data_IF_819380626666
#
_entry.id   IF_819380626666
#
_cell.length_a   1.000
_cell.length_b   1.000
_cell.length_c   1.000
_cell.angle_alpha   90.00
_cell.angle_beta   90.00
_cell.angle_gamma   90.00
#
_symmetry.space_group_name_H-M   'P 1'
#
loop_
_entity.id
_entity.type
_entity.pdbx_description
1 polymer ?
#
# COMPACT_ATOMS: atom_id res chain seq x y z
N UNK A 1 6.01 -14.81 -11.36
CA UNK A 1 5.39 -14.61 -9.71
C UNK A 1 6.10 -14.96 -8.29
N UNK A 2 6.94 -13.81 -8.09
CA UNK A 2 8.26 -13.97 -7.27
C UNK A 2 8.27 -12.94 -6.30
N UNK A 3 7.57 -11.79 -6.85
CA UNK A 3 8.38 -10.18 -5.90
C UNK A 3 6.94 -9.39 -5.21
N UNK A 4 5.51 -10.20 -5.31
CA UNK A 4 4.55 -9.68 -4.67
C UNK A 4 4.04 -10.30 -2.98
N UNK A 5 5.21 -11.26 -2.86
CA UNK A 5 4.98 -11.74 -1.34
C UNK A 5 5.97 -11.23 -0.17
N UNK A 6 7.03 -10.49 -1.08
CA UNK A 6 7.95 -9.62 -0.23
C UNK A 6 7.16 -8.26 0.11
N UNK A 7 6.53 -7.96 -0.23
CA UNK A 7 5.75 -5.89 0.35
C UNK A 7 4.80 -6.70 1.57
N UNK A 8 3.71 -7.26 1.55
CA UNK A 8 2.55 -7.28 1.94
C UNK A 8 3.71 -8.04 3.52
N UNK A 9 4.36 -9.10 3.17
CA UNK A 9 5.25 -8.85 4.62
C UNK A 9 6.32 -8.36 5.04
N UNK A 10 6.67 -7.39 4.20
CA UNK A 10 7.37 -6.27 4.76
C UNK A 10 6.88 -4.90 5.86
N UNK A 11 5.29 -4.78 4.98
CA UNK A 11 4.49 -3.71 6.07
C UNK A 11 3.88 -4.20 7.52
N UNK A 12 3.73 -5.91 7.71
CA UNK A 12 3.40 -6.36 8.60
C UNK A 12 4.42 -6.56 9.23
N UNK A 13 5.37 -7.01 8.91
CA UNK A 13 6.77 -6.98 9.86
C UNK A 13 7.22 -5.47 10.41
N UNK A 14 6.88 -4.99 9.69
CA UNK A 14 7.43 -3.23 10.03
C UNK A 14 6.18 -2.86 11.01
N UNK A 15 5.22 -3.55 10.84
CA UNK A 15 4.25 -2.82 12.44
C UNK A 15 4.61 -4.03 13.50
N UNK A 16 4.71 -5.37 13.68
CA UNK A 16 5.08 -6.26 14.21
C UNK A 16 6.31 -5.80 14.85
N UNK A 17 7.39 -5.54 14.30
CA UNK A 17 8.97 -4.97 14.61
C UNK A 17 8.26 -3.34 14.98
N UNK A 18 7.73 -2.73 14.31
CA UNK A 18 7.33 -1.64 14.77
C UNK A 18 6.79 -1.51 16.65
N UNK A 19 6.11 -2.28 16.98
CA UNK A 19 5.24 -3.02 18.01
C UNK A 19 6.07 -3.49 19.15
N UNK A 20 7.33 -4.31 18.60
CA UNK A 20 8.13 -5.42 18.96
C UNK A 20 9.62 -4.18 19.68
N UNK A 21 9.62 -3.56 18.74
CA UNK A 21 11.03 -2.78 18.99
C UNK A 21 10.51 -1.19 20.10
N UNK A 22 9.27 -0.94 19.41
CA UNK A 22 8.52 0.29 20.91
C UNK A 22 8.44 -0.15 22.04
N UNK A 23 7.84 -1.71 22.15
CA UNK A 23 7.45 -2.88 22.84
C UNK A 23 8.56 -3.03 23.69
N UNK A 24 9.65 -3.58 23.06
CA UNK A 24 10.41 -4.66 23.73
C UNK A 24 12.31 -3.83 24.08
N UNK A 25 12.42 -2.84 23.50
CA UNK A 25 13.55 -2.28 23.01
C UNK A 25 13.83 -0.72 24.52
N UNK A 26 12.63 0.33 23.87
CA UNK A 26 12.99 1.63 24.09
C UNK A 26 12.67 1.43 25.89
N UNK A 27 11.35 0.74 26.57
CA UNK A 27 11.07 0.81 27.59
C UNK A 27 11.78 0.06 28.28
N UNK A 28 12.38 -1.22 28.06
CA UNK A 28 13.31 -2.20 28.26
C UNK A 28 14.64 -1.87 28.87
N UNK A 29 15.22 -0.53 27.98
CA UNK A 29 16.73 0.13 27.93
C UNK A 29 15.89 1.11 28.97
N UNK A 30 15.11 2.04 28.74
CA UNK A 30 14.92 3.43 29.65
C UNK A 30 14.02 2.59 31.15
N UNK A 31 13.48 1.43 31.07
CA UNK A 31 13.08 0.70 32.54
C UNK A 31 14.15 -0.04 33.21
N UNK A 32 15.40 -0.56 32.66
CA UNK A 32 16.26 -0.74 33.01
C UNK A 32 17.40 0.02 33.50
N UNK A 33 17.46 1.42 32.69
CA UNK A 33 18.31 2.62 33.29
C UNK A 33 17.51 3.44 34.51
N UNK A 34 15.83 3.55 34.10
CA UNK A 34 15.36 4.07 35.34
C UNK A 34 15.26 3.11 36.41
N UNK A 35 15.13 1.90 36.66
CA UNK A 35 14.48 0.99 37.16
C UNK A 35 15.93 0.64 38.20
N UNK A 36 17.00 0.20 37.27
CA UNK A 36 18.67 0.23 38.01
C UNK A 36 19.22 1.48 38.51
N UNK A 37 18.54 2.81 37.81
CA UNK A 37 18.84 3.84 38.49
C UNK A 37 18.30 3.97 39.71
N UNK A 38 16.76 3.70 40.11
CA UNK A 38 16.14 3.93 41.19
C UNK A 38 16.86 2.66 42.62
N UNK A 39 17.26 1.91 42.03
CA UNK A 39 17.81 0.65 42.90
C UNK A 39 19.23 1.12 43.57
N UNK A 40 19.70 1.74 42.23
CA UNK A 40 21.60 1.84 43.07
C UNK A 40 21.71 3.14 43.10
N UNK A 41 20.73 4.10 43.13
CA UNK A 41 20.47 5.60 43.99
C UNK A 41 19.58 5.42 45.07
N UNK A 42 18.77 4.05 45.33
CA UNK A 42 18.58 3.62 46.80
C UNK A 42 19.80 2.84 47.60
N UNK A 43 20.44 2.56 46.78
CA UNK A 43 21.69 1.90 47.64
C UNK A 43 22.83 3.13 47.91
N UNK A 44 22.77 3.29 46.60
CA UNK A 44 23.79 4.48 47.07
C UNK A 44 23.44 5.65 47.90
N UNK A 45 22.30 6.03 48.15
CA UNK A 45 21.51 6.85 49.40
C UNK A 45 21.88 5.87 50.79
N UNK A 46 21.31 5.37 50.70
CA UNK A 46 21.81 4.54 52.03
C UNK A 46 23.49 4.02 52.14
N UNK A 47 23.94 4.08 51.34
CA UNK A 47 25.29 4.06 51.70
C UNK A 47 26.15 5.22 52.30
N UNK A 48 25.22 6.54 51.28
CA UNK A 48 25.96 7.60 52.00
C UNK A 48 25.26 8.00 53.10
N UNK A 49 23.91 7.87 53.47
CA UNK A 49 23.24 7.86 54.81
C UNK A 49 24.17 7.34 56.23
N UNK A 50 25.10 6.45 55.83
CA UNK A 50 25.55 5.92 57.00
C UNK A 50 27.11 5.93 57.29
N UNK A 51 27.56 7.26 56.30
CA UNK A 51 29.28 7.22 56.65
C UNK A 51 28.88 8.81 57.85
N UNK A 52 29.57 8.31 58.91
CA UNK A 52 29.34 9.55 60.12
C UNK A 52 30.90 10.47 59.88
N UNK A 53 31.05 10.95 58.82
CA UNK A 53 31.98 11.85 58.18
C UNK A 53 32.23 12.33 57.38
N UNK A 54 32.70 14.04 57.03
CA UNK A 54 32.24 14.53 55.99
C UNK A 54 33.49 13.94 54.75
N UNK A 55 33.39 13.24 53.95
CA UNK A 55 34.11 12.84 53.22
C UNK A 55 33.14 13.88 51.88
N UNK A 56 33.43 14.48 52.09
CA UNK A 56 32.75 15.08 50.72
C UNK A 56 33.82 14.89 49.15
N UNK A 57 34.36 14.11 48.90
CA UNK A 57 34.48 13.42 47.88
C UNK A 57 33.73 12.22 47.42
N UNK A 58 33.06 11.24 48.70
CA UNK A 58 31.78 10.74 48.38
C UNK A 58 30.42 11.25 47.86
N UNK A 59 30.07 11.99 48.58
CA UNK A 59 29.23 13.48 48.19
C UNK A 59 29.70 13.68 46.12
N UNK A 60 30.42 14.15 45.82
CA UNK A 60 30.75 14.90 44.82
C UNK A 60 30.87 13.64 43.34
N UNK A 61 31.39 12.37 44.22
CA UNK A 61 31.11 10.97 43.48
C UNK A 61 29.78 10.51 42.91
N UNK A 62 29.02 10.80 43.50
CA UNK A 62 27.36 10.50 44.03
C UNK A 62 27.09 11.39 42.98
N UNK A 63 27.05 12.62 43.48
CA UNK A 63 26.29 13.63 42.45
C UNK A 63 26.68 13.37 41.07
N UNK A 64 28.18 13.21 40.45
CA UNK A 64 28.64 13.40 38.91
C UNK A 64 28.05 12.25 38.49
N UNK A 65 27.44 11.23 38.83
CA UNK A 65 27.51 9.28 38.27
C UNK A 65 25.95 10.26 37.49
N UNK A 66 24.86 10.85 37.63
CA UNK A 66 23.70 11.73 36.74
C UNK A 66 24.06 12.78 36.41
N UNK A 67 24.79 13.54 36.43
CA UNK A 67 25.19 14.49 35.77
C UNK A 67 25.48 13.68 34.23
N UNK A 68 26.59 12.72 34.53
CA UNK A 68 27.45 12.40 33.45
C UNK A 68 25.97 11.75 32.21
N UNK A 69 24.93 10.32 33.31
CA UNK A 69 24.19 9.80 32.30
C UNK A 69 23.44 10.93 31.80
N UNK A 70 22.75 11.97 32.65
CA UNK A 70 22.27 13.22 31.88
C UNK A 70 22.80 13.85 30.64
N UNK A 71 24.06 13.66 29.99
CA UNK A 71 24.86 14.49 29.34
C UNK A 71 24.80 13.24 27.93
N UNK A 72 24.96 12.43 28.20
CA UNK A 72 24.92 10.68 27.46
C UNK A 72 23.68 10.76 27.05
N UNK A 73 22.52 10.72 27.83
CA UNK A 73 21.13 10.40 27.79
C UNK A 73 21.01 11.70 26.69
N UNK A 74 21.12 12.75 26.95
CA UNK A 74 20.52 14.08 26.19
C UNK A 74 21.60 14.18 24.98
N UNK A 75 22.44 13.38 24.70
CA UNK A 75 23.51 13.35 23.55
C UNK A 75 22.32 11.89 22.35
N UNK A 76 22.46 11.23 23.06
CA UNK A 76 21.65 10.14 22.45
C UNK A 76 20.41 10.29 22.16
N UNK A 77 19.26 10.71 22.69
CA UNK A 77 18.37 11.89 22.77
C UNK A 77 18.28 12.72 21.28
N UNK A 78 19.68 13.54 21.45
CA UNK A 78 19.20 14.52 20.22
C UNK A 78 19.49 13.79 19.30
N UNK A 79 20.52 12.83 19.20
CA UNK A 79 21.32 12.00 18.00
C UNK A 79 19.82 11.26 17.24
N UNK A 80 18.83 10.94 18.27
CA UNK A 80 17.81 10.06 17.66
C UNK A 80 16.44 10.99 17.25
N UNK A 81 16.17 11.95 17.93
CA UNK A 81 15.51 13.08 17.14
C UNK A 81 15.49 13.57 15.89
N UNK A 82 16.94 13.36 15.69
CA UNK A 82 17.38 14.14 14.90
C UNK A 82 17.47 13.12 13.44
N UNK A 83 17.20 12.02 13.95
CA UNK A 83 17.16 10.30 12.71
C UNK A 83 15.50 10.24 12.71
N UNK A 84 14.81 10.53 13.69
CA UNK A 84 13.60 10.33 13.25
C UNK A 84 12.81 10.83 12.86
N UNK A 85 12.90 12.62 13.08
CA UNK A 85 12.99 14.03 12.26
C UNK A 85 13.25 13.59 10.75
N UNK A 86 14.63 13.63 9.89
CA UNK A 86 14.68 12.73 8.95
C UNK A 86 13.97 11.70 8.43
N UNK A 87 13.67 10.58 8.98
CA UNK A 87 12.66 9.74 8.56
C UNK A 87 11.18 10.08 8.34
N UNK A 88 10.99 11.01 9.40
CA UNK A 88 9.12 11.44 9.33
C UNK A 88 9.19 12.54 7.79
N UNK A 89 9.69 13.26 8.00
CA UNK A 89 10.11 14.28 6.87
C UNK A 89 10.14 13.80 5.04
N UNK A 90 11.08 12.69 5.16
CA UNK A 90 11.15 11.49 3.79
C UNK A 90 10.16 10.66 4.18
N UNK A 91 9.20 10.50 4.50
CA UNK A 91 7.84 9.54 4.92
C UNK A 91 6.91 10.98 4.57
N UNK A 92 7.08 11.93 4.74
CA UNK A 92 5.95 12.88 4.83
C UNK A 92 6.04 12.96 2.98
N UNK A 93 7.74 13.45 2.76
CA UNK A 93 7.85 13.93 1.44
C UNK A 93 7.07 12.66 0.01
N UNK A 94 7.50 11.38 0.67
CA UNK A 94 6.95 10.23 0.12
C UNK A 94 5.49 10.19 -0.08
N UNK A 95 4.62 10.67 0.77
CA UNK A 95 3.14 10.68 0.80
C UNK A 95 2.36 11.64 -0.05
N UNK A 96 3.42 12.59 0.08
CA UNK A 96 2.77 13.89 -1.14
C UNK A 96 3.29 13.42 -1.84
N UNK A 97 4.07 12.47 -2.65
CA UNK A 97 4.51 12.26 -3.71
C UNK A 97 3.21 11.49 -4.63
N UNK A 98 3.00 9.80 -3.21
CA UNK A 98 2.28 9.06 -3.33
C UNK A 98 0.98 9.99 -3.83
N UNK A 99 0.15 10.84 -2.97
CA UNK A 99 -1.20 11.68 -2.78
C UNK A 99 -1.37 12.07 -4.54
N UNK A 100 -0.11 12.81 -4.95
CA UNK A 100 0.09 13.47 -6.24
C UNK A 100 -0.14 12.70 -7.29
N UNK A 101 0.54 11.61 -6.85
CA UNK A 101 0.19 10.39 -8.02
C UNK A 101 -0.99 9.80 -8.20
N UNK A 102 -1.50 9.82 -6.91
CA UNK A 102 -2.97 9.02 -7.08
C UNK A 102 -3.78 9.80 -7.60
N UNK A 103 -3.50 10.91 -7.18
CA UNK A 103 -4.61 12.51 -7.89
C UNK A 103 -4.80 12.05 -9.47
N UNK A 104 -3.40 12.25 -9.86
CA UNK A 104 -3.20 12.21 -10.88
C UNK A 104 -3.88 10.94 -12.09
N UNK A 105 -3.66 9.20 -11.57
CA UNK A 105 -4.37 8.13 -11.65
C UNK A 105 -5.33 8.54 -11.77
N UNK A 106 -6.78 9.15 -10.77
CA UNK A 106 -7.94 9.08 -10.87
C UNK A 106 -8.40 9.85 -12.22
N UNK A 107 -7.48 11.04 -12.37
CA UNK A 107 -7.79 11.96 -13.16
C UNK A 107 -7.72 11.15 -15.09
N UNK A 108 -6.86 10.20 -14.94
CA UNK A 108 -6.89 9.25 -15.97
C UNK A 108 -7.70 8.60 -16.27
N UNK A 109 -7.76 7.67 -15.14
CA UNK A 109 -8.84 6.51 -15.64
C UNK A 109 -10.29 6.86 -15.75
N UNK A 110 -10.67 8.10 -14.90
CA UNK A 110 -12.00 8.51 -14.30
C UNK A 110 -12.51 8.83 -15.65
N UNK A 111 -12.42 9.03 -17.08
CA UNK A 111 -12.91 9.63 -18.56
C UNK A 111 -13.24 8.14 -19.10
N UNK A 112 -12.06 7.28 -18.75
CA UNK A 112 -12.06 5.70 -19.52
C UNK A 112 -13.53 5.12 -19.02
N UNK A 113 -13.60 5.20 -17.27
CA UNK A 113 -14.18 4.30 -16.63
C UNK A 113 -15.69 5.27 -16.65
N UNK A 114 -15.75 6.46 -17.42
CA UNK A 114 -17.17 6.73 -16.89
C UNK A 114 -17.60 6.32 -19.00
N UNK A 115 -16.74 6.30 -19.79
CA UNK A 115 -16.94 6.14 -20.89
C UNK A 115 -17.59 4.60 -20.85
N UNK A 116 -16.86 3.69 -20.59
CA UNK A 116 -17.27 2.30 -20.59
C UNK A 116 -18.77 2.09 -19.99
N UNK A 117 -18.86 2.98 -18.63
CA UNK A 117 -20.44 3.12 -18.05
C UNK A 117 -21.73 3.64 -18.83
N UNK A 118 -21.20 4.32 -19.49
CA UNK A 118 -21.70 4.77 -20.49
C UNK A 118 -22.53 4.00 -21.52
N UNK A 119 -21.59 3.03 -21.92
CA UNK A 119 -21.48 2.04 -23.00
C UNK A 119 -22.28 0.89 -22.48
N UNK A 120 -22.22 0.73 -21.52
CA UNK A 120 -22.63 -0.86 -20.47
C UNK A 120 -24.39 -0.30 -20.25
N UNK A 121 -24.80 0.97 -20.04
CA UNK A 121 -26.14 1.60 -19.73
C UNK A 121 -27.03 2.13 -20.83
N UNK A 122 -26.19 1.79 -22.01
CA UNK A 122 -27.00 1.82 -23.80
C UNK A 122 -27.23 3.10 -23.89
N UNK A 123 -26.41 4.43 -22.94
CA UNK A 123 -26.56 5.77 -23.59
C UNK A 123 -26.12 5.38 -24.86
N UNK A 124 -26.40 7.32 -26.01
CA UNK A 124 -26.01 6.99 -26.91
C UNK A 124 -24.88 7.67 -27.11
N UNK A 125 -23.76 7.32 -27.31
CA UNK A 125 -22.29 7.01 -26.76
C UNK A 125 -21.63 7.94 -28.42
N UNK A 126 -21.19 9.25 -28.06
CA UNK A 126 -20.91 10.16 -29.34
C UNK A 126 -19.43 9.73 -29.76
N UNK A 127 -19.51 9.21 -30.84
CA UNK A 127 -18.43 8.16 -31.74
C UNK A 127 -17.25 8.96 -31.34
N UNK A 128 -16.87 10.21 -31.82
CA UNK A 128 -15.84 11.03 -31.93
C UNK A 128 -15.19 11.37 -30.71
N UNK A 129 -16.17 11.62 -29.49
CA UNK A 129 -15.79 11.87 -28.17
C UNK A 129 -15.50 10.42 -27.40
N UNK A 130 -16.20 9.48 -28.06
CA UNK A 130 -15.70 7.92 -27.55
C UNK A 130 -14.07 7.75 -27.70
N UNK A 131 -14.06 7.97 -29.48
CA UNK A 131 -12.78 7.14 -29.56
C UNK A 131 -11.14 8.95 -28.74
N UNK A 132 -11.92 9.96 -28.68
CA UNK A 132 -10.86 11.03 -28.18
C UNK A 132 -10.50 10.82 -26.89
N UNK A 133 -11.82 10.21 -25.73
CA UNK A 133 -11.53 9.61 -25.00
C UNK A 133 -10.64 8.33 -24.62
N UNK A 134 -10.33 7.67 -25.88
CA UNK A 134 -9.98 6.23 -25.90
C UNK A 134 -8.44 6.36 -26.16
N UNK A 135 -8.19 7.50 -26.81
CA UNK A 135 -6.88 8.16 -27.08
C UNK A 135 -6.08 8.88 -26.70
N UNK A 136 -6.46 9.28 -26.08
CA UNK A 136 -6.37 10.40 -24.74
C UNK A 136 -6.18 9.60 -23.21
N UNK A 137 -6.51 8.13 -23.39
CA UNK A 137 -6.60 7.38 -21.95
C UNK A 137 -5.37 6.61 -22.51
N UNK A 138 -4.98 6.10 -23.39
CA UNK A 138 -4.16 5.18 -23.98
C UNK A 138 -2.29 5.80 -24.09
N UNK A 139 -2.81 7.08 -23.72
CA UNK A 139 -1.48 7.75 -24.43
C UNK A 139 -0.82 8.14 -22.92
N UNK A 140 -1.79 8.13 -21.78
CA UNK A 140 -1.56 8.77 -20.42
C UNK A 140 -1.46 7.44 -19.38
N UNK A 141 -2.03 6.12 -19.98
CA UNK A 141 -1.90 5.05 -18.75
C UNK A 141 -0.71 4.05 -19.02
N UNK A 142 0.06 4.67 -20.59
CA UNK A 142 1.21 4.04 -20.41
C UNK A 142 1.93 5.05 -19.86
N UNK A 143 1.93 6.11 -19.16
CA UNK A 143 2.99 6.93 -17.91
C UNK A 143 2.65 6.45 -16.64
N UNK A 144 1.30 6.51 -16.69
CA UNK A 144 0.94 6.46 -15.64
C UNK A 144 0.32 5.14 -14.81
N UNK A 145 0.16 4.12 -15.15
CA UNK A 145 -0.59 2.86 -15.17
C UNK A 145 0.39 1.97 -14.58
N UNK A 146 0.30 1.35 -13.85
CA UNK A 146 0.94 -0.22 -13.76
C UNK A 146 0.98 -1.05 -14.87
N UNK A 147 2.18 -1.94 -14.73
CA UNK A 147 2.46 -2.73 -15.74
C UNK A 147 0.94 -3.48 -15.72
N UNK A 148 0.74 -3.97 -14.87
CA UNK A 148 -0.93 -4.61 -14.46
C UNK A 148 -2.02 -4.05 -15.50
N UNK A 149 -2.32 -2.76 -15.65
CA UNK A 149 -3.29 -1.89 -15.65
C UNK A 149 -3.06 -1.82 -17.14
N UNK A 150 -2.17 -1.30 -17.44
CA UNK A 150 -1.44 -1.09 -19.03
C UNK A 150 -1.80 -2.51 -19.67
N UNK A 151 -1.41 -3.79 -19.31
CA UNK A 151 -1.88 -5.09 -20.22
C UNK A 151 -3.08 -5.28 -19.81
N UNK A 152 -3.72 -4.92 -18.96
CA UNK A 152 -5.14 -5.15 -18.70
C UNK A 152 -6.15 -4.18 -20.04
N UNK A 153 -5.84 -3.14 -19.61
CA UNK A 153 -6.13 -2.47 -21.01
C UNK A 153 -6.22 -2.20 -22.46
N UNK A 154 -4.47 -3.08 -22.32
CA UNK A 154 -4.57 -3.12 -23.78
C UNK A 154 -5.18 -4.60 -24.47
N UNK A 155 -5.37 -5.76 -23.56
CA UNK A 155 -6.13 -6.76 -23.78
C UNK A 155 -7.40 -6.47 -24.32
N UNK A 156 -8.11 -5.41 -23.24
CA UNK A 156 -9.58 -4.60 -23.64
C UNK A 156 -9.67 -4.24 -24.91
N UNK A 157 -8.75 -3.70 -25.17
CA UNK A 157 -8.77 -2.79 -26.38
C UNK A 157 -8.53 -4.17 -27.64
N UNK A 158 -7.59 -4.72 -27.58
CA UNK A 158 -7.19 -5.95 -28.78
C UNK A 158 -8.54 -6.54 -28.89
N UNK A 159 -9.40 -7.11 -27.81
CA UNK A 159 -10.16 -8.15 -27.93
C UNK A 159 -11.16 -7.09 -28.39
N UNK A 160 -11.84 -5.88 -28.00
CA UNK A 160 -12.33 -5.32 -28.69
C UNK A 160 -12.45 -4.75 -30.39
N UNK A 161 -11.35 -5.27 -30.60
CA UNK A 161 -11.11 -4.81 -32.21
C UNK A 161 -11.13 -6.34 -32.91
N UNK A 162 -11.36 -6.91 -32.05
CA UNK A 162 -11.11 -8.71 -32.76
C UNK A 162 -12.69 -9.57 -32.71
N UNK A 163 -13.75 -8.95 -32.43
CA UNK A 163 -15.30 -9.24 -32.50
C UNK A 163 -15.31 -10.68 -31.28
N UNK A 164 -15.04 -10.09 -29.99
CA UNK A 164 -14.67 -11.36 -28.95
C UNK A 164 -16.02 -12.05 -28.57
N UNK A 165 -16.34 -13.37 -28.25
CA UNK A 165 -18.05 -13.55 -27.71
C UNK A 165 -17.99 -12.25 -26.55
N UNK A 166 -19.20 -12.18 -25.78
CA UNK A 166 -19.63 -11.21 -24.77
C UNK A 166 -18.99 -11.46 -23.56
N UNK A 167 -18.78 -12.88 -23.35
CA UNK A 167 -18.21 -13.40 -22.16
C UNK A 167 -16.94 -13.17 -21.77
N UNK A 168 -16.07 -13.33 -23.09
CA UNK A 168 -14.62 -13.06 -22.69
C UNK A 168 -14.83 -11.17 -22.83
N UNK A 169 -15.64 -10.25 -23.28
CA UNK A 169 -15.08 -8.98 -23.53
C UNK A 169 -15.78 -8.62 -22.04
N UNK A 170 -16.82 -9.30 -21.11
CA UNK A 170 -17.20 -8.67 -19.87
C UNK A 170 -16.03 -9.14 -18.92
N UNK A 171 -15.46 -10.09 -19.14
CA UNK A 171 -13.93 -10.55 -18.59
C UNK A 171 -13.05 -9.71 -18.13
N UNK A 172 -12.44 -9.40 -19.34
CA UNK A 172 -11.88 -8.17 -19.35
C UNK A 172 -11.52 -6.85 -19.08
N UNK A 173 -12.88 -6.46 -19.35
CA UNK A 173 -13.49 -5.25 -18.95
C UNK A 173 -13.49 -5.50 -17.17
N UNK A 174 -13.95 -6.30 -16.75
CA UNK A 174 -13.78 -6.52 -15.41
C UNK A 174 -12.47 -6.40 -14.75
N UNK A 175 -12.04 -6.97 -15.67
CA UNK A 175 -10.44 -7.48 -15.49
C UNK A 175 -9.50 -5.96 -15.24
N UNK A 176 -9.78 -5.07 -16.10
CA UNK A 176 -9.49 -3.74 -16.19
C UNK A 176 -9.61 -2.99 -15.18
N UNK A 177 -11.38 -3.02 -14.91
CA UNK A 177 -11.46 -2.64 -14.09
C UNK A 177 -10.94 -2.61 -12.53
N UNK A 178 -10.92 -4.10 -12.18
CA UNK A 178 -10.36 -4.17 -10.98
C UNK A 178 -8.48 -3.77 -11.08
N UNK A 179 -7.69 -4.28 -12.43
CA UNK A 179 -6.39 -3.71 -12.52
C UNK A 179 -6.27 -2.42 -12.29
N UNK A 180 -7.05 -1.35 -12.92
CA UNK A 180 -7.65 -0.18 -12.29
C UNK A 180 -7.12 0.89 -11.01
N UNK A 181 -8.54 -0.51 -10.37
CA UNK A 181 -8.95 -0.49 -8.53
C UNK A 181 -7.40 -0.70 -7.74
N UNK A 182 -6.12 -1.43 -8.39
CA UNK A 182 -5.49 -1.68 -7.84
C UNK A 182 -4.33 -0.70 -8.08
N UNK A 183 -4.39 -0.17 -9.35
CA UNK A 183 -3.29 0.76 -9.28
C UNK A 183 -3.73 2.24 -8.96
N UNK A 184 -4.75 2.33 -8.50
CA UNK A 184 -5.22 3.52 -7.97
C UNK A 184 -4.67 3.20 -6.11
N UNK A 185 -3.86 2.45 -5.58
CA UNK A 185 -3.72 2.70 -4.25
C UNK A 185 -4.51 1.39 -3.25
N UNK A 186 -5.10 0.59 -4.13
CA UNK A 186 -6.36 -0.83 -3.40
C UNK A 186 -5.74 -2.40 -4.15
N UNK A 187 -4.43 -2.20 -3.18
CA UNK A 187 -3.47 -3.27 -4.02
C UNK A 187 -4.32 -4.67 -3.25
N UNK A 188 -4.76 -4.35 -2.46
CA UNK A 188 -5.21 -5.86 -1.47
C UNK A 188 -6.22 -5.88 -1.50
N UNK A 189 -6.90 -6.06 -2.95
CA UNK A 189 -8.71 -5.54 -3.12
C UNK A 189 -8.98 -6.96 -2.60
N UNK A 190 -9.90 -7.16 -2.18
CA UNK A 190 -11.05 -8.37 -2.32
C UNK A 190 -11.78 -8.95 -2.90
N UNK A 191 -11.98 -7.60 -3.70
CA UNK A 191 -13.49 -7.50 -4.65
C UNK A 191 -12.77 -8.58 -5.53
N UNK A 192 -14.15 -8.99 -6.56
CA UNK A 192 -13.88 -10.28 -7.85
C UNK A 192 -14.77 -9.64 -9.03
N UNK A 193 -14.20 -9.79 -10.06
CA UNK A 193 -15.31 -9.44 -11.13
C UNK A 193 -16.87 -9.24 -10.95
N UNK A 194 -17.04 -10.35 -10.52
CA UNK A 194 -18.63 -10.52 -10.51
C UNK A 194 -19.19 -9.20 -9.47
N UNK A 195 -18.39 -8.89 -8.25
CA UNK A 195 -18.46 -8.00 -6.97
C UNK A 195 -19.36 -6.80 -8.14
N UNK A 196 -17.93 -6.37 -9.40
CA UNK A 196 -18.16 -5.08 -10.09
C UNK A 196 -19.37 -5.06 -10.94
N UNK A 197 -19.56 -6.06 -11.61
CA UNK A 197 -20.67 -6.35 -12.73
C UNK A 197 -21.79 -6.48 -12.23
N UNK A 198 -22.29 -7.20 -11.09
CA UNK A 198 -23.29 -7.27 -10.08
C UNK A 198 -24.22 -6.29 -9.85
N UNK A 199 -23.25 -5.05 -9.74
CA UNK A 199 -23.54 -3.76 -9.27
C UNK A 199 -24.22 -3.15 -10.91
N UNK A 200 -24.50 -3.89 -11.86
CA UNK A 200 -24.94 -3.49 -12.98
C UNK A 200 -25.76 -4.21 -13.80
N UNK A 201 -25.62 -5.47 -13.62
CA UNK A 201 -26.47 -6.66 -14.13
C UNK A 201 -26.85 -7.54 -13.39
N UNK A 202 -28.47 -6.70 -13.37
CA UNK A 202 -29.13 -7.49 -12.36
C UNK A 202 -29.30 -9.14 -12.38
N UNK A 203 -29.05 -9.48 -13.20
CA UNK A 203 -29.19 -11.24 -13.23
C UNK A 203 -27.87 -12.10 -13.74
N UNK A 204 -26.76 -11.27 -12.61
CA UNK A 204 -25.47 -11.96 -13.07
C UNK A 204 -25.43 -13.21 -12.85
N UNK A 205 -25.74 -13.81 -11.62
CA UNK A 205 -25.59 -15.06 -11.06
C UNK A 205 -26.66 -16.25 -11.95
N UNK A 206 -27.48 -15.75 -12.42
CA UNK A 206 -28.77 -16.72 -12.97
C UNK A 206 -28.38 -16.53 -14.22
N UNK A 207 -27.51 -15.69 -14.94
CA UNK A 207 -27.40 -15.76 -16.31
C UNK A 207 -26.40 -16.26 -16.43
N UNK A 208 -26.98 -17.20 -17.55
CA UNK A 208 -25.84 -18.54 -18.04
C UNK A 208 -24.28 -18.34 -18.84
N UNK A 209 -24.24 -16.84 -19.31
CA UNK A 209 -23.21 -16.28 -19.78
C UNK A 209 -22.14 -15.67 -18.46
N UNK A 210 -22.93 -15.27 -17.73
CA UNK A 210 -21.72 -14.36 -16.68
C UNK A 210 -21.88 -14.70 -15.09
N UNK A 211 -22.88 -16.09 -14.71
CA UNK A 211 -22.77 -16.65 -13.16
C UNK A 211 -21.19 -17.36 -12.88
N UNK A 212 -20.33 -17.23 -14.22
CA UNK A 212 -19.06 -18.23 -13.73
C UNK A 212 -17.59 -16.95 -13.93
N UNK A 213 -17.89 -16.16 -14.09
CA UNK A 213 -17.16 -14.58 -14.72
C UNK A 213 -16.09 -14.27 -13.73
N UNK A 214 -15.67 -14.90 -12.59
CA UNK A 214 -14.74 -15.23 -11.50
C UNK A 214 -13.36 -16.35 -11.71
N UNK A 215 -14.06 -16.89 -12.69
CA UNK A 215 -12.58 -17.86 -12.99
C UNK A 215 -11.60 -17.10 -13.95
N UNK A 216 -10.51 -18.16 -13.77
CA UNK A 216 -9.42 -17.57 -14.43
C UNK A 216 -9.40 -17.48 -16.32
N UNK A 217 -9.07 -16.12 -16.62
CA UNK A 217 -9.51 -15.20 -17.76
C UNK A 217 -8.79 -16.32 -18.98
N UNK A 218 -8.16 -17.26 -18.65
CA UNK A 218 -7.51 -18.58 -19.69
C UNK A 218 -8.82 -19.66 -19.61
N UNK A 219 -9.53 -19.85 -18.39
CA UNK A 219 -10.65 -20.61 -18.33
C UNK A 219 -11.91 -20.26 -19.33
N UNK A 220 -12.25 -18.91 -19.18
CA UNK A 220 -13.35 -18.15 -20.03
C UNK A 220 -12.94 -18.67 -21.60
N UNK A 221 -11.62 -18.01 -22.01
CA UNK A 221 -11.63 -18.37 -23.51
C UNK A 221 -11.29 -19.70 -23.85
N UNK A 222 -11.10 -20.51 -23.17
CA UNK A 222 -11.38 -22.07 -23.56
C UNK A 222 -12.56 -22.72 -23.58
N UNK A 223 -13.49 -22.18 -22.80
CA UNK A 223 -15.00 -22.56 -23.03
C UNK A 223 -15.97 -21.96 -24.20
N UNK A 224 -14.97 -20.70 -24.63
CA UNK A 224 -16.05 -19.86 -25.35
C UNK A 224 -15.03 -20.04 -26.60
N UNK A 225 -14.34 -21.17 -26.42
CA UNK A 225 -13.17 -21.78 -27.32
C UNK A 225 -12.51 -20.49 -28.33
N UNK A 226 -12.45 -19.54 -27.61
CA UNK A 226 -11.80 -18.13 -28.33
C UNK A 226 -9.84 -18.35 -28.17
N UNK A 227 -9.59 -17.80 -29.33
CA UNK A 227 -8.19 -17.49 -28.59
C UNK A 227 -7.92 -16.00 -28.59
N UNK A 228 -6.93 -15.52 -28.00
CA UNK A 228 -6.71 -13.98 -28.13
C UNK A 228 -5.33 -13.79 -28.97
N UNK A 229 -5.54 -12.87 -29.34
CA UNK A 229 -4.76 -12.16 -30.89
C UNK A 229 -3.16 -11.86 -29.80
N UNK A 230 -3.22 -11.59 -28.82
CA UNK A 230 -1.66 -11.38 -28.53
C UNK A 230 -1.17 -12.51 -27.76
N UNK A 231 -1.68 -13.84 -27.86
CA UNK A 231 -0.87 -15.05 -27.86
C UNK A 231 -0.71 -15.40 -29.31
N UNK A 232 0.99 -15.34 -29.85
CA UNK A 232 1.55 -15.70 -30.59
C UNK A 232 1.01 -17.00 -30.44
N UNK A 233 1.07 -17.99 -31.64
CA UNK A 233 1.22 -19.52 -31.54
C UNK A 233 2.27 -19.64 -31.89
#
# INVERSE_FOLDING_TARGET
>A
MIVHVKAVTATDRVSKLRRTLLSSAVPLAFKVLIGMGDSMVMELAHLAAQSSSPDWKLSLTVAAIPAFASIVAATVAARAAKRAKKVELSAQHLRDLENRISEKKYDVYKPMINLIRDMLDRRQVDEEDSRAKISDFSTWVIIYGSDEAVQAFHNFMQAAYHDPPVKVLMKLYADFVMAARRDMGYSDTKVEPSHFLGMRINDLYDNSLLRNIDVPYLDVCAEERWQPPWVRP
#
